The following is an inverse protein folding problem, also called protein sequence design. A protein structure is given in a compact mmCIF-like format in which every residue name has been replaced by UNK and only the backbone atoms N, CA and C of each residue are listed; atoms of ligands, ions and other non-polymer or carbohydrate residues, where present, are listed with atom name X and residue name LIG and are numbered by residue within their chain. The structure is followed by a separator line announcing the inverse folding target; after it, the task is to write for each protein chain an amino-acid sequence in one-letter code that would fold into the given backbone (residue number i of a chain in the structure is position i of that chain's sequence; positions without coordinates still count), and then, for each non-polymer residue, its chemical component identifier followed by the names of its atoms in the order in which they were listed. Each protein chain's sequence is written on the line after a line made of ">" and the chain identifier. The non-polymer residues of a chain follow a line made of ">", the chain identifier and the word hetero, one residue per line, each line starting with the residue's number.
data_IF_997945912523
#
_entry.id   IF_997945912523
#
_cell.length_a   1.000
_cell.length_b   1.000
_cell.length_c   1.000
_cell.angle_alpha   90.00
_cell.angle_beta   90.00
_cell.angle_gamma   90.00
#
_symmetry.space_group_name_H-M   'P 1'
#
loop_
_entity.id
_entity.type
_entity.pdbx_description
1 polymer ?
#
# COMPACT_ATOMS: atom_id res chain seq x y z
N UNK A 1 -32.72 25.86 -29.65
CA UNK A 1 -32.50 26.03 -29.67
C UNK A 1 -31.82 25.60 -28.60
N UNK A 2 -31.95 25.65 -27.87
CA UNK A 2 -31.07 24.78 -27.36
C UNK A 2 -30.88 24.97 -26.33
N UNK A 3 -31.30 25.12 -25.76
CA UNK A 3 -30.92 25.49 -24.72
C UNK A 3 -31.45 24.77 -23.78
N UNK A 4 -31.51 23.82 -23.53
CA UNK A 4 -32.20 23.42 -22.78
C UNK A 4 -31.43 22.68 -21.87
N UNK A 5 -30.92 22.55 -21.88
CA UNK A 5 -30.93 21.77 -20.79
C UNK A 5 -30.82 21.41 -19.66
N UNK A 6 -30.69 21.91 -19.96
CA UNK A 6 -30.35 21.82 -18.73
C UNK A 6 -30.58 21.70 -16.96
N UNK A 7 -30.61 21.66 -17.31
CA UNK A 7 -31.60 21.42 -15.94
C UNK A 7 -31.57 20.35 -15.43
N UNK A 8 -31.12 19.75 -15.69
CA UNK A 8 -30.90 19.29 -14.87
C UNK A 8 -30.87 18.92 -13.66
N UNK A 9 -30.12 18.56 -13.76
CA UNK A 9 -29.53 18.44 -12.75
C UNK A 9 -29.81 18.27 -11.40
N UNK A 10 -30.12 18.41 -11.36
CA UNK A 10 -29.90 18.67 -10.12
C UNK A 10 -30.26 18.14 -9.41
N UNK A 11 -30.47 17.24 -9.24
CA UNK A 11 -30.73 16.72 -8.63
C UNK A 11 -30.14 16.05 -7.43
N UNK A 12 -29.88 15.70 -7.26
CA UNK A 12 -29.02 15.04 -6.80
C UNK A 12 -28.87 14.79 -5.55
N UNK A 13 -28.33 14.85 -5.24
CA UNK A 13 -28.19 14.78 -4.47
C UNK A 13 -28.64 13.96 -3.73
N UNK A 14 -28.74 14.05 -3.22
CA UNK A 14 -29.56 13.59 -2.49
C UNK A 14 -28.96 12.60 -1.50
N UNK A 15 -28.49 12.11 -1.39
CA UNK A 15 -28.28 11.72 -1.04
C UNK A 15 -27.34 11.27 0.67
N UNK A 16 -27.63 11.21 0.56
CA UNK A 16 -27.61 10.70 1.22
C UNK A 16 -27.30 10.55 2.21
N UNK A 17 -26.77 10.31 2.60
CA UNK A 17 -27.03 9.95 3.24
C UNK A 17 -26.90 9.34 4.25
N UNK A 18 -26.54 8.76 4.38
CA UNK A 18 -26.45 8.73 5.33
C UNK A 18 -26.08 8.30 6.18
N UNK A 19 -25.80 8.17 6.48
CA UNK A 19 -25.47 7.54 6.75
C UNK A 19 -25.25 7.56 7.89
N UNK A 20 -25.52 6.95 8.18
CA UNK A 20 -24.94 6.65 8.62
C UNK A 20 -24.12 6.44 9.50
N UNK A 21 -24.37 6.63 9.83
CA UNK A 21 -24.11 5.76 10.49
C UNK A 21 -23.44 5.98 11.68
N UNK A 22 -23.55 5.48 11.95
CA UNK A 22 -22.86 5.28 12.39
C UNK A 22 -22.16 5.01 13.05
N UNK A 23 -22.02 4.98 13.48
CA UNK A 23 -21.62 4.35 14.29
C UNK A 23 -20.98 4.91 14.84
N UNK A 24 -20.47 4.26 15.09
CA UNK A 24 -20.28 4.38 15.69
C UNK A 24 -19.22 4.21 16.54
N UNK A 25 -19.13 3.87 16.82
CA UNK A 25 -18.74 3.93 17.47
C UNK A 25 -17.63 3.55 18.12
N UNK A 26 -17.40 3.51 18.52
CA UNK A 26 -16.74 3.93 19.09
C UNK A 26 -15.96 3.45 18.86
N UNK A 27 -14.88 4.02 19.37
CA UNK A 27 -14.33 4.19 19.06
C UNK A 27 -13.62 4.30 20.00
N UNK A 28 -12.77 4.30 20.05
CA UNK A 28 -12.11 4.13 21.13
C UNK A 28 -11.27 3.39 21.17
N UNK A 29 -10.33 3.43 21.38
CA UNK A 29 -9.07 2.64 21.45
C UNK A 29 -8.68 2.95 20.47
N UNK A 30 -8.12 3.64 20.76
CA UNK A 30 -7.05 3.80 19.54
C UNK A 30 -5.30 3.42 19.57
N UNK A 31 -5.27 3.63 20.51
CA UNK A 31 -3.40 3.01 20.30
C UNK A 31 -3.27 1.66 19.83
N UNK A 32 -4.15 0.65 19.50
CA UNK A 32 -3.82 -0.32 19.22
C UNK A 32 -3.96 0.00 17.77
N UNK A 33 -4.80 0.74 16.82
CA UNK A 33 -5.42 0.80 15.63
C UNK A 33 -4.17 0.57 14.96
N UNK A 34 -3.36 1.36 15.14
CA UNK A 34 -2.38 1.84 14.08
C UNK A 34 -0.99 0.33 13.93
N UNK A 35 -1.12 -0.46 15.23
CA UNK A 35 0.27 -1.31 14.51
C UNK A 35 -0.79 -2.78 14.06
N UNK A 36 -1.71 -2.69 14.05
CA UNK A 36 -2.63 -4.17 13.36
C UNK A 36 -2.95 -3.50 11.62
N UNK A 37 -2.95 -2.04 11.53
CA UNK A 37 -2.93 -1.42 10.63
C UNK A 37 -1.62 -1.70 9.41
N UNK A 38 -0.71 -1.73 10.55
CA UNK A 38 0.68 -1.43 9.74
C UNK A 38 1.10 -3.12 9.14
N UNK A 39 0.42 -3.91 10.25
CA UNK A 39 1.21 -5.46 10.12
C UNK A 39 0.13 -5.97 8.67
N UNK A 40 -1.08 -5.62 8.65
CA UNK A 40 -2.14 -5.87 7.75
C UNK A 40 -1.74 -5.08 6.22
N UNK A 41 -0.90 -3.89 6.55
CA UNK A 41 -0.80 -3.55 5.12
C UNK A 41 0.67 -4.23 4.88
N UNK A 42 1.22 -4.83 5.51
CA UNK A 42 2.55 -5.29 5.52
C UNK A 42 2.55 -6.93 4.99
N UNK A 43 1.73 -7.41 5.36
CA UNK A 43 0.93 -8.83 4.74
C UNK A 43 -0.16 -8.86 3.72
N UNK A 44 -0.41 -7.81 2.98
CA UNK A 44 -1.05 -7.44 1.93
C UNK A 44 0.14 -7.07 0.92
N UNK A 45 1.28 -6.66 1.09
CA UNK A 45 2.28 -6.11 0.11
C UNK A 45 3.26 -7.85 0.23
N UNK A 46 3.31 -8.68 1.01
CA UNK A 46 3.92 -10.01 1.00
C UNK A 46 3.00 -10.52 -0.42
N UNK A 47 2.15 -10.53 -0.01
CA UNK A 47 1.07 -11.53 -0.84
C UNK A 47 1.13 -11.22 -2.04
N UNK A 48 1.38 -9.52 -2.11
CA UNK A 48 1.45 -9.13 -4.24
C UNK A 48 2.74 -9.49 -4.42
N UNK A 49 3.66 -9.39 -3.32
CA UNK A 49 4.75 -9.79 -3.52
C UNK A 49 4.78 -11.23 -4.42
N UNK A 50 4.00 -12.10 -3.51
CA UNK A 50 4.24 -14.05 -4.26
C UNK A 50 3.33 -13.67 -5.28
N UNK A 51 2.50 -13.11 -5.71
CA UNK A 51 1.64 -13.33 -7.07
C UNK A 51 2.57 -12.33 -7.61
N UNK A 52 3.00 -11.82 -7.80
CA UNK A 52 3.54 -11.26 -9.18
C UNK A 52 5.34 -11.86 -8.69
N UNK A 53 5.75 -12.92 -8.24
CA UNK A 53 6.88 -13.67 -9.00
C UNK A 53 6.05 -15.14 -9.32
N UNK A 54 4.72 -15.77 -8.87
CA UNK A 54 3.86 -16.25 -9.65
C UNK A 54 3.55 -15.73 -11.20
N UNK A 55 3.48 -14.30 -11.20
CA UNK A 55 3.27 -14.06 -12.94
C UNK A 55 4.63 -13.90 -13.41
N UNK A 56 5.51 -13.70 -12.75
CA UNK A 56 7.05 -14.02 -13.54
C UNK A 56 6.92 -14.92 -14.18
N UNK A 57 7.08 -16.11 -13.36
CA UNK A 57 7.30 -17.74 -13.34
C UNK A 57 6.52 -17.63 -15.10
N UNK A 58 5.45 -16.80 -15.09
CA UNK A 58 4.59 -17.29 -16.33
C UNK A 58 4.56 -16.22 -17.42
N UNK A 59 6.32 -15.79 -17.10
CA UNK A 59 6.78 -14.68 -18.56
C UNK A 59 5.23 -13.67 -18.43
N UNK A 60 4.74 -13.30 -17.40
CA UNK A 60 3.57 -11.95 -17.65
C UNK A 60 4.64 -10.71 -16.37
N UNK A 61 5.44 -10.54 -17.09
CA UNK A 61 6.48 -9.76 -16.44
C UNK A 61 5.24 -8.10 -16.58
N UNK A 62 4.99 -7.60 -16.96
CA UNK A 62 4.46 -6.45 -17.39
C UNK A 62 3.02 -6.43 -16.12
N UNK A 63 2.47 -7.35 -15.47
CA UNK A 63 1.62 -7.41 -14.40
C UNK A 63 2.39 -7.62 -13.16
N UNK A 64 3.29 -8.57 -13.62
CA UNK A 64 4.26 -8.72 -12.08
C UNK A 64 4.68 -7.52 -11.42
N UNK A 65 5.01 -6.59 -12.68
CA UNK A 65 5.63 -5.31 -12.32
C UNK A 65 4.50 -4.37 -11.68
N UNK A 66 3.38 -4.46 -11.88
CA UNK A 66 2.20 -3.72 -11.54
C UNK A 66 2.13 -4.24 -10.07
N UNK A 67 1.92 -5.37 -9.39
CA UNK A 67 1.59 -5.58 -8.37
C UNK A 67 2.77 -5.29 -7.70
N UNK A 68 4.15 -5.30 -8.14
CA UNK A 68 5.23 -5.48 -7.18
C UNK A 68 4.90 -3.70 -6.68
N UNK A 69 4.46 -3.03 -8.16
CA UNK A 69 4.58 -1.85 -7.33
C UNK A 69 3.31 -1.25 -6.71
N UNK A 70 2.10 -2.25 -6.23
CA UNK A 70 1.46 -2.02 -5.51
C UNK A 70 1.69 -2.37 -4.36
N UNK A 71 2.32 -3.46 -4.44
CA UNK A 71 3.16 -3.96 -2.75
C UNK A 71 4.33 -2.73 -2.17
N UNK A 72 4.85 -2.10 -3.44
CA UNK A 72 5.55 -0.96 -2.52
C UNK A 72 5.17 -0.01 -1.90
N UNK A 73 3.89 0.52 -2.65
CA UNK A 73 3.08 1.19 -1.93
C UNK A 73 2.16 1.45 -0.21
N UNK A 74 1.82 -0.47 -0.49
CA UNK A 74 1.88 -0.94 0.24
C UNK A 74 2.70 -0.74 2.17
N UNK A 75 4.19 -0.94 1.48
CA UNK A 75 5.15 -0.91 2.12
C UNK A 75 6.02 0.35 2.71
N UNK A 76 5.56 1.31 1.93
CA UNK A 76 5.57 3.03 2.06
C UNK A 76 4.62 3.08 2.99
N UNK A 77 3.23 3.07 3.19
CA UNK A 77 2.51 3.28 4.06
C UNK A 77 2.73 2.96 5.48
N UNK A 78 3.43 1.24 5.12
CA UNK A 78 3.80 0.94 6.98
C UNK A 78 4.78 1.06 6.96
N UNK A 79 5.47 1.57 6.04
CA UNK A 79 7.11 2.34 6.82
C UNK A 79 6.86 3.62 7.26
N UNK A 80 5.84 4.38 7.16
CA UNK A 80 5.89 5.45 7.76
C UNK A 80 4.89 5.09 9.09
N UNK A 81 4.68 3.93 9.23
CA UNK A 81 4.35 4.22 10.97
C UNK A 81 5.47 3.12 11.59
N UNK A 82 6.30 2.68 10.98
CA UNK A 82 7.27 1.60 11.46
C UNK A 82 8.59 1.77 10.77
N UNK A 83 9.10 3.11 10.87
CA UNK A 83 10.25 3.49 10.44
C UNK A 83 11.60 2.45 10.69
N UNK A 84 11.15 2.29 11.62
CA UNK A 84 12.62 0.90 12.02
C UNK A 84 12.75 -0.30 12.20
N UNK A 85 11.61 -1.26 11.05
CA UNK A 85 11.86 -2.54 10.59
C UNK A 85 12.29 -2.80 9.32
N UNK A 86 13.48 -3.47 9.63
CA UNK A 86 14.09 -3.83 8.62
C UNK A 86 13.68 -4.98 7.48
N UNK A 87 12.36 -5.15 8.01
CA UNK A 87 11.64 -6.49 7.17
C UNK A 87 10.86 -5.91 5.98
N UNK A 88 10.19 -4.34 6.78
CA UNK A 88 9.75 -3.51 5.22
C UNK A 88 10.71 -3.05 4.30
N UNK A 89 11.79 -2.51 5.10
CA UNK A 89 12.48 -2.24 4.30
C UNK A 89 13.18 -2.69 3.02
N UNK A 90 13.79 -4.08 3.65
CA UNK A 90 14.16 -4.96 2.96
C UNK A 90 12.88 -5.19 1.27
N UNK A 91 11.51 -5.48 1.77
CA UNK A 91 10.48 -5.64 0.45
C UNK A 91 10.44 -4.83 0.03
N UNK A 92 10.78 -2.88 0.48
CA UNK A 92 11.28 -2.24 0.11
C UNK A 92 12.11 -2.22 -1.16
N UNK A 93 13.16 -2.51 -0.70
CA UNK A 93 13.99 -2.53 -1.83
C UNK A 93 13.97 -3.81 -2.64
N UNK A 94 13.58 -5.30 -2.76
CA UNK A 94 13.46 -6.02 -3.20
C UNK A 94 12.09 -5.55 -4.73
N UNK A 95 11.37 -4.90 -3.91
CA UNK A 95 10.06 -4.16 -5.09
C UNK A 95 10.31 -3.19 -5.66
N UNK A 96 11.68 -2.22 -5.32
CA UNK A 96 11.93 -1.38 -6.20
C UNK A 96 13.15 -1.80 -7.30
N UNK A 97 13.76 -2.90 -6.64
CA UNK A 97 14.44 -4.03 -7.88
C UNK A 97 13.46 -4.03 -8.93
N UNK A 98 12.95 -5.05 -8.51
CA UNK A 98 11.73 -5.56 -9.09
C UNK A 98 11.16 -4.25 -10.37
N UNK A 99 10.73 -2.97 -10.02
CA UNK A 99 10.28 -2.71 -10.84
C UNK A 99 11.61 -1.55 -11.58
N UNK A 100 13.06 -2.00 -11.24
CA UNK A 100 13.93 -1.30 -12.14
C UNK A 100 14.57 -0.32 -11.61
N UNK A 101 14.37 0.06 -10.30
CA UNK A 101 14.94 1.34 -9.60
C UNK A 101 16.01 0.62 -8.64
N UNK A 102 17.18 0.32 -9.66
CA UNK A 102 18.36 -0.11 -8.40
C UNK A 102 19.11 0.32 -7.52
N UNK A 103 19.28 2.05 -7.86
CA UNK A 103 20.19 2.63 -7.14
C UNK A 103 18.94 2.91 -5.50
N UNK A 104 17.45 3.38 -5.87
CA UNK A 104 16.86 3.16 -5.15
C UNK A 104 16.64 1.73 -3.83
N UNK A 105 17.04 0.72 -4.89
CA UNK A 105 16.89 -0.07 -3.97
C UNK A 105 17.84 -0.33 -3.32
N UNK A 106 19.56 -0.38 -3.65
CA UNK A 106 20.35 -0.25 -2.92
C UNK A 106 20.05 0.46 -1.11
N UNK A 107 19.50 1.64 -1.06
CA UNK A 107 19.34 2.59 -0.61
C UNK A 107 18.70 1.90 0.25
N UNK A 108 17.20 1.31 -0.14
CA UNK A 108 16.70 0.73 1.00
C UNK A 108 17.24 -0.34 2.10
N UNK A 109 17.57 -1.42 1.21
CA UNK A 109 18.88 -2.63 1.42
C UNK A 109 19.97 -1.54 2.59
N UNK A 110 20.44 -1.04 2.29
CA UNK A 110 21.55 -0.52 2.92
C UNK A 110 20.60 0.45 4.43
N UNK A 111 19.74 0.72 4.43
CA UNK A 111 18.97 1.01 5.87
C UNK A 111 18.62 0.49 5.84
N UNK A 112 17.56 -1.12 5.77
CA UNK A 112 17.34 -2.04 6.32
C UNK A 112 18.47 -2.63 7.27
N UNK A 113 20.22 -2.71 6.24
CA UNK A 113 21.37 -3.54 7.73
C UNK A 113 21.85 -2.60 8.11
N UNK A 114 21.45 -1.18 8.25
CA UNK A 114 22.10 -0.32 9.34
C UNK A 114 21.10 -0.70 10.76
N UNK A 115 19.75 -1.30 10.87
CA UNK A 115 19.11 -1.62 11.18
C UNK A 115 19.02 -2.85 12.18
N UNK A 116 19.89 -3.42 11.57
CA UNK A 116 20.35 -4.91 12.17
C UNK A 116 21.63 -5.39 11.78
N UNK A 117 22.35 -4.68 12.20
CA UNK A 117 24.07 -4.88 11.86
C UNK A 117 24.13 -5.77 12.46
N UNK A 118 24.38 -6.75 13.10
CA UNK A 118 24.78 -8.39 14.18
C UNK A 118 23.95 -9.37 13.34
N UNK A 119 23.02 -9.01 12.53
CA UNK A 119 22.44 -10.26 12.52
C UNK A 119 23.05 -11.35 11.29
N UNK A 120 23.32 -11.95 12.59
CA UNK A 120 23.94 -13.23 11.48
C UNK A 120 22.97 -14.37 11.77
#
# INVERSE_FOLDING_TARGET
>A
MKNIFILLLSLILSTSLMAAGSDSSSGSSSSSSSSSNEESLYEDAVKLVKRAGKLEKKDKTDKAKKLYAQAFDKLEKAHKSDKKNPDILNYMGFTTRKTGNFEKAEKFYLEGLSLKPNHN
#
